data_IF_430242583774
#
_entry.id   IF_430242583774
#
_cell.length_a   1.000
_cell.length_b   1.000
_cell.length_c   1.000
_cell.angle_alpha   90.00
_cell.angle_beta   90.00
_cell.angle_gamma   90.00
#
_symmetry.space_group_name_H-M   'P 1'
#
loop_
_entity.id
_entity.type
_entity.pdbx_description
1 polymer ?
#
# COMPACT_ATOMS: atom_id res chain seq x y z
N UNK A 1 -7.53 18.99 -16.19
CA UNK A 1 -7.18 18.28 -14.68
C UNK A 1 -6.27 19.21 -14.88
N UNK A 2 -5.42 20.08 -14.25
CA UNK A 2 -4.12 21.04 -14.30
C UNK A 2 -3.05 19.92 -13.49
N UNK A 3 -1.98 20.43 -14.10
CA UNK A 3 -0.19 20.01 -13.66
C UNK A 3 -0.04 20.09 -12.06
N UNK A 4 -0.50 21.23 -11.41
CA UNK A 4 -0.57 21.16 -10.49
C UNK A 4 -1.31 20.31 -8.96
N UNK A 5 -2.02 19.19 -9.08
CA UNK A 5 -2.71 18.41 -8.65
C UNK A 5 -1.68 17.38 -8.44
N UNK A 6 -0.98 17.03 -9.50
CA UNK A 6 0.10 15.77 -9.29
C UNK A 6 1.48 16.39 -8.43
N UNK A 7 1.39 17.53 -7.67
CA UNK A 7 2.26 17.78 -6.87
C UNK A 7 1.72 17.57 -5.39
N UNK A 8 0.34 16.96 -5.13
CA UNK A 8 0.13 16.74 -3.92
C UNK A 8 0.74 15.55 -3.20
N UNK A 9 1.88 16.23 -2.01
CA UNK A 9 2.52 15.28 -1.18
C UNK A 9 1.46 13.97 -0.63
N UNK A 10 1.70 12.81 -1.23
CA UNK A 10 1.14 11.57 -1.08
C UNK A 10 1.65 11.35 0.50
N UNK A 11 0.29 11.05 1.75
CA UNK A 11 0.43 10.68 2.71
C UNK A 11 0.59 9.11 3.09
N UNK A 12 -0.45 8.50 2.33
CA UNK A 12 -0.56 7.11 2.86
C UNK A 12 -0.58 6.27 1.24
N UNK A 13 0.17 5.17 0.81
CA UNK A 13 -0.15 4.12 0.03
C UNK A 13 -1.35 2.98 0.52
N UNK A 14 -2.21 2.36 -0.24
CA UNK A 14 -3.04 1.58 0.02
C UNK A 14 -2.16 0.62 -1.15
N UNK A 15 -1.88 -0.77 -0.54
CA UNK A 15 -1.23 -1.61 -1.81
C UNK A 15 -1.76 -3.18 -1.85
N UNK A 16 -2.85 -3.30 -2.78
CA UNK A 16 -3.90 -4.46 -2.45
C UNK A 16 -3.42 -5.59 -3.09
N UNK A 17 -1.85 -6.29 -2.71
CA UNK A 17 -1.07 -7.14 -3.13
C UNK A 17 -0.88 -8.32 -1.62
N UNK A 18 -0.80 -9.39 -1.57
CA UNK A 18 -0.86 -10.43 -0.30
C UNK A 18 0.41 -9.61 0.00
N UNK A 19 0.48 -9.59 1.71
CA UNK A 19 1.63 -9.17 2.18
C UNK A 19 2.74 -10.20 2.27
N UNK A 20 3.76 -9.26 1.35
CA UNK A 20 5.08 -10.29 1.36
C UNK A 20 5.60 -10.72 2.60
N UNK A 21 5.94 -11.79 2.82
CA UNK A 21 6.42 -12.75 3.74
C UNK A 21 7.85 -12.26 4.05
N UNK A 22 8.66 -11.27 3.61
CA UNK A 22 9.51 -10.62 4.11
C UNK A 22 9.88 -8.94 3.83
N UNK A 23 9.81 -8.67 5.40
CA UNK A 23 10.42 -6.88 5.43
C UNK A 23 11.17 -6.06 4.30
N UNK A 24 12.04 -6.79 3.83
CA UNK A 24 12.32 -6.40 2.31
C UNK A 24 11.44 -6.51 1.23
N UNK A 25 10.60 -5.38 1.10
CA UNK A 25 9.83 -5.34 -0.27
C UNK A 25 10.08 -3.94 -0.59
N UNK A 26 10.19 -3.22 -1.58
CA UNK A 26 10.52 -1.96 -2.35
C UNK A 26 9.43 -1.35 -1.73
N UNK A 27 8.12 -1.54 -1.60
CA UNK A 27 7.54 -0.30 -0.61
C UNK A 27 7.70 -0.50 0.76
N UNK A 28 8.46 -0.96 1.53
CA UNK A 28 9.07 -0.69 2.41
C UNK A 28 10.46 0.04 2.95
N UNK A 29 11.17 0.09 1.71
CA UNK A 29 12.15 0.94 1.68
C UNK A 29 11.47 2.41 1.14
N UNK A 30 10.33 2.62 0.57
CA UNK A 30 9.83 3.41 -0.01
C UNK A 30 9.19 4.19 1.21
N UNK A 31 8.84 3.80 1.99
CA UNK A 31 7.84 3.90 3.36
C UNK A 31 8.64 5.07 4.08
N UNK A 32 9.98 4.04 4.16
CA UNK A 32 11.12 4.62 5.22
C UNK A 32 11.93 5.75 4.30
N UNK A 33 11.95 6.02 3.41
CA UNK A 33 12.83 6.88 2.56
C UNK A 33 11.69 8.22 2.35
N UNK A 34 10.19 8.07 2.78
CA UNK A 34 9.86 9.11 1.88
C UNK A 34 8.74 9.54 3.52
N UNK A 35 8.84 8.79 4.00
CA UNK A 35 8.18 8.75 5.80
C UNK A 35 6.57 8.41 5.15
N UNK A 36 5.78 7.62 4.54
CA UNK A 36 5.07 7.25 4.12
C UNK A 36 4.12 6.11 4.65
N UNK A 37 2.81 6.21 4.62
CA UNK A 37 2.00 5.11 5.43
C UNK A 37 2.06 4.24 4.34
N UNK A 38 2.61 2.80 4.58
CA UNK A 38 2.05 1.91 3.33
C UNK A 38 0.90 0.87 4.43
N UNK A 39 -0.54 0.86 3.46
CA UNK A 39 -1.21 -0.30 3.65
C UNK A 39 -1.37 -1.53 2.92
N UNK A 40 -1.42 -2.24 3.64
CA UNK A 40 -1.18 -3.82 3.01
C UNK A 40 -2.67 -4.13 3.06
N UNK A 41 -3.56 -4.24 1.83
CA UNK A 41 -5.23 -5.12 2.11
C UNK A 41 -5.12 -6.16 1.04
N UNK A 42 -5.55 -7.52 1.32
CA UNK A 42 -5.49 -8.41 0.48
C UNK A 42 -6.77 -8.27 -0.13
N UNK A 43 -6.50 -8.00 -1.70
CA UNK A 43 -7.46 -7.84 -3.21
C UNK A 43 -8.93 -9.01 -2.27
N UNK A 44 -8.23 -10.17 -1.94
CA UNK A 44 -9.70 -11.12 -1.85
C UNK A 44 -9.42 -11.51 -0.35
N UNK A 45 -10.23 -10.91 0.63
CA UNK A 45 -10.86 -11.76 1.78
C UNK A 45 -11.94 -12.75 1.14
N UNK A 46 -11.49 -13.97 1.64
CA UNK A 46 -11.97 -15.16 1.37
C UNK A 46 -12.74 -15.08 2.52
N UNK A 47 -13.51 -14.93 3.88
CA UNK A 47 -14.22 -15.48 4.50
C UNK A 47 -14.90 -16.95 4.19
N UNK A 48 -14.72 -17.86 4.68
CA UNK A 48 -15.08 -19.30 4.43
C UNK A 48 -16.59 -18.85 5.05
N UNK A 49 -17.76 -19.44 4.06
CA UNK A 49 -19.10 -19.42 4.70
C UNK A 49 -19.29 -20.90 5.26
N UNK A 50 -19.32 -20.74 6.46
CA UNK A 50 -19.97 -21.77 7.44
C UNK A 50 -20.85 -22.38 6.82
N UNK A 51 -21.11 -24.09 6.84
CA UNK A 51 -22.01 -24.69 5.91
C UNK A 51 -22.79 -24.96 7.31
#
# INVERSE_FOLDING_TARGET
MTLEDRKKKVKSILVTLPKPENDKNPYAELAKKLNLKIDFRSFIHVEGVPA
#
